data_IF_241482134079
#
_entry.id   IF_241482134079
#
_cell.length_a   1.000
_cell.length_b   1.000
_cell.length_c   1.000
_cell.angle_alpha   90.00
_cell.angle_beta   90.00
_cell.angle_gamma   90.00
#
_symmetry.space_group_name_H-M   'P 1'
#
loop_
_entity.id
_entity.type
_entity.pdbx_description
1 polymer ?
#
# COMPACT_ATOMS: atom_id res chain seq x y z
N UNK A 1 8.67 21.07 19.09
CA UNK A 1 9.21 19.43 19.60
C UNK A 1 7.98 18.82 19.08
N UNK A 2 6.73 18.92 19.40
CA UNK A 2 5.66 18.04 19.65
C UNK A 2 5.17 17.97 18.26
N UNK A 3 4.69 18.82 17.24
CA UNK A 3 5.12 18.95 15.67
C UNK A 3 5.94 18.20 14.78
N UNK A 4 6.89 18.02 15.61
CA UNK A 4 8.18 17.72 14.53
C UNK A 4 8.14 15.90 14.69
N UNK A 5 7.81 15.70 16.12
CA UNK A 5 7.81 14.18 16.51
C UNK A 5 6.71 13.79 15.92
N UNK A 6 5.40 14.15 15.72
CA UNK A 6 4.15 13.65 14.90
C UNK A 6 4.26 13.30 13.32
N UNK A 7 4.91 14.91 13.09
CA UNK A 7 5.30 14.08 11.56
C UNK A 7 5.97 12.95 11.33
N UNK A 8 7.30 12.77 12.07
CA UNK A 8 7.66 11.88 11.93
C UNK A 8 7.11 10.37 12.44
N UNK A 9 6.55 10.53 13.40
CA UNK A 9 5.61 8.98 13.01
C UNK A 9 4.77 8.88 12.34
N UNK A 10 4.00 9.92 11.49
CA UNK A 10 3.34 9.59 10.44
C UNK A 10 3.93 9.58 9.18
N UNK A 11 5.19 10.23 9.14
CA UNK A 11 5.85 9.72 8.22
C UNK A 11 6.78 7.61 8.26
N UNK A 12 6.75 7.36 9.40
CA UNK A 12 7.11 5.85 9.63
C UNK A 12 5.85 5.56 9.14
N UNK A 13 4.57 5.68 9.83
CA UNK A 13 3.37 5.15 9.61
C UNK A 13 3.30 4.76 8.04
N UNK A 14 2.96 5.88 7.15
CA UNK A 14 2.75 5.76 5.86
C UNK A 14 3.71 5.12 5.41
N UNK A 15 4.77 5.24 5.38
CA UNK A 15 5.95 4.73 4.12
C UNK A 15 5.45 2.94 4.81
N UNK A 16 5.41 2.33 5.73
CA UNK A 16 5.68 1.22 6.01
C UNK A 16 4.18 0.53 6.22
N UNK A 17 2.70 1.13 5.70
CA UNK A 17 2.04 1.02 5.03
C UNK A 17 1.48 0.97 3.77
N UNK A 18 2.39 2.06 2.63
CA UNK A 18 2.94 1.79 1.52
C UNK A 18 3.59 0.47 1.38
N UNK A 19 4.60 0.48 2.61
CA UNK A 19 5.77 -0.89 1.61
C UNK A 19 4.98 -2.71 2.19
N UNK A 20 4.20 -2.75 3.24
CA UNK A 20 3.17 -3.99 3.16
C UNK A 20 2.08 -3.81 1.98
N UNK A 21 1.63 -2.59 1.43
CA UNK A 21 0.88 -2.75 0.06
C UNK A 21 0.84 -3.28 -0.84
N UNK A 22 2.62 -2.71 -1.15
CA UNK A 22 3.46 -3.30 -2.40
C UNK A 22 3.75 -4.91 -1.97
N UNK A 23 3.99 -5.15 -0.54
CA UNK A 23 4.53 -6.64 -0.67
C UNK A 23 3.05 -7.17 -0.78
N UNK A 24 2.14 -6.86 -0.78
CA UNK A 24 0.39 -7.63 -0.97
C UNK A 24 0.69 -7.77 -2.22
N UNK A 25 0.57 -6.91 -3.01
CA UNK A 25 0.61 -7.02 -4.76
C UNK A 25 1.66 -7.90 -5.19
N UNK A 26 2.73 -7.78 -4.59
CA UNK A 26 4.11 -8.87 -5.00
C UNK A 26 3.34 -10.36 -4.71
N UNK A 27 3.03 -10.55 -3.89
CA UNK A 27 1.93 -11.70 -3.33
C UNK A 27 1.05 -12.60 -3.71
N UNK A 28 0.51 -11.12 -3.97
CA UNK A 28 -1.21 -11.84 -4.99
C UNK A 28 -1.03 -12.07 -6.45
N UNK A 29 0.61 -10.96 -6.84
CA UNK A 29 1.13 -11.59 -8.57
C UNK A 29 1.38 -12.69 -8.56
N UNK A 30 2.17 -12.99 -7.52
CA UNK A 30 2.61 -14.51 -7.58
C UNK A 30 1.56 -15.35 -7.40
N UNK A 31 0.69 -15.70 -6.59
CA UNK A 31 -0.70 -16.66 -6.59
C UNK A 31 -1.26 -16.81 -7.57
N UNK A 32 -1.48 -15.37 -8.26
CA UNK A 32 -2.33 -15.41 -9.63
C UNK A 32 -1.43 -16.47 -10.56
N UNK A 33 -0.29 -16.35 -10.94
CA UNK A 33 0.40 -17.03 -11.56
C UNK A 33 0.44 -18.17 -11.88
N UNK A 34 0.58 -19.06 -10.43
CA UNK A 34 0.79 -20.38 -9.57
C UNK A 34 -0.71 -20.73 -9.89
N UNK A 35 -1.70 -20.29 -9.41
CA UNK A 35 -2.95 -20.78 -9.20
C UNK A 35 -3.90 -20.84 -11.29
N UNK A 36 -4.74 -22.23 -10.49
CA UNK A 36 -5.49 -22.29 -12.07
C UNK A 36 -7.04 -22.16 -12.23
N UNK A 37 -6.76 -22.10 -10.97
CA UNK A 37 -8.69 -21.59 -10.26
C UNK A 37 -8.85 -20.14 -10.92
N UNK A 38 -10.40 -20.22 -11.46
CA UNK A 38 -10.27 -18.91 -12.11
C UNK A 38 -10.87 -17.47 -11.32
N UNK A 39 -11.46 -18.61 -10.12
CA UNK A 39 -12.11 -17.33 -9.44
C UNK A 39 -11.15 -17.27 -8.36
N UNK A 40 -10.69 -17.83 -8.07
CA UNK A 40 -9.19 -17.24 -6.83
C UNK A 40 -8.50 -16.21 -8.08
N UNK A 41 -8.34 -16.52 -9.20
CA UNK A 41 -7.55 -15.24 -10.31
C UNK A 41 -8.24 -14.34 -10.24
N UNK A 42 -9.53 -14.22 -10.50
CA UNK A 42 -10.57 -12.69 -9.97
C UNK A 42 -10.20 -11.99 -8.67
N UNK A 43 -10.30 -12.92 -7.79
CA UNK A 43 -10.39 -12.11 -6.22
C UNK A 43 -9.17 -11.81 -6.46
N UNK A 44 -7.95 -12.54 -6.05
CA UNK A 44 -6.36 -11.65 -6.26
C UNK A 44 -6.09 -10.90 -7.39
N UNK A 45 -7.19 -10.55 -8.55
CA UNK A 45 -6.89 -9.28 -9.17
C UNK A 45 -7.75 -8.31 -8.59
N UNK A 46 -8.59 -8.53 -8.30
CA UNK A 46 -9.29 -7.47 -7.24
C UNK A 46 -8.66 -6.67 -6.06
N UNK A 47 -8.16 -7.63 -5.37
CA UNK A 47 -7.16 -7.26 -4.20
C UNK A 47 -5.84 -6.76 -4.61
N UNK A 48 -5.44 -7.03 -5.84
CA UNK A 48 -4.21 -6.78 -6.33
C UNK A 48 -4.41 -4.67 -6.13
N UNK A 49 -5.56 -4.72 -6.79
CA UNK A 49 -6.19 -3.36 -7.41
C UNK A 49 -6.52 -2.43 -6.25
N UNK A 50 -7.33 -3.28 -5.00
CA UNK A 50 -7.95 -2.33 -4.06
C UNK A 50 -5.82 -1.91 -3.23
N UNK A 51 -5.25 -2.78 -3.24
CA UNK A 51 -4.11 -2.31 -2.47
C UNK A 51 -3.03 -1.30 -3.39
N UNK A 52 -3.77 -1.14 -4.69
CA UNK A 52 -2.82 -0.07 -5.51
C UNK A 52 -3.42 1.47 -4.94
N UNK A 53 -5.09 0.96 -5.39
CA UNK A 53 -5.56 2.37 -4.72
C UNK A 53 -5.64 3.03 -3.64
N UNK A 54 -5.40 1.93 -2.23
CA UNK A 54 -4.80 2.42 -0.98
C UNK A 54 -3.30 3.21 -1.26
N UNK A 55 -2.10 2.65 -1.62
CA UNK A 55 -1.30 3.27 -1.81
C UNK A 55 -1.50 4.65 -2.31
N UNK A 56 -2.36 4.60 -3.64
CA UNK A 56 -2.56 5.96 -4.37
C UNK A 56 -3.41 6.88 -3.26
N UNK A 57 -4.44 6.63 -1.96
CA UNK A 57 -5.07 7.20 -0.83
C UNK A 57 -4.18 7.69 -0.27
N UNK A 58 -3.21 6.70 -0.12
CA UNK A 58 -2.11 6.94 1.07
C UNK A 58 -0.94 8.41 0.66
N UNK A 59 -0.80 7.84 -0.50
CA UNK A 59 0.19 9.23 -1.16
C UNK A 59 -0.45 10.59 -1.17
N UNK A 60 -1.83 10.43 -1.36
CA UNK A 60 -2.46 11.72 -1.87
C UNK A 60 -2.72 12.13 -0.77
N UNK A 61 -3.01 11.99 1.07
CA UNK A 61 -2.76 12.11 2.55
C UNK A 61 -1.34 12.43 2.40
N UNK A 62 -0.44 11.81 2.46
CA UNK A 62 0.79 12.42 2.54
C UNK A 62 1.37 13.74 2.12
N UNK A 63 0.67 13.91 0.74
CA UNK A 63 1.10 15.06 -0.15
C UNK A 63 0.04 16.33 0.80
N UNK A 64 -1.40 15.88 1.19
CA UNK A 64 -2.31 16.54 1.67
C UNK A 64 -1.64 17.25 3.54
N UNK A 65 -0.69 16.16 3.91
CA UNK A 65 -0.08 16.38 5.64
C UNK A 65 1.45 17.23 5.01
N UNK A 66 1.89 17.61 3.85
CA UNK A 66 2.98 17.88 3.37
C UNK A 66 4.53 16.67 4.51
N UNK A 67 3.97 15.48 4.33
CA UNK A 67 4.98 14.29 4.71
C UNK A 67 6.16 13.91 3.49
N UNK A 68 7.43 13.71 3.33
CA UNK A 68 7.50 13.52 2.23
C UNK A 68 8.19 12.10 2.33
N UNK A 69 8.12 11.32 1.12
CA UNK A 69 8.78 10.27 0.93
C UNK A 69 10.40 10.94 0.76
N UNK A 70 10.80 9.76 1.67
CA UNK A 70 12.49 9.61 1.80
C UNK A 70 12.75 8.87 1.01
#
# INVERSE_FOLDING_TARGET
MEKQSQQYILNIAFTESINREELLIKKYEHYFKISKDKELKNILRDFSQNSRDHIKMINDKMILLSIDKK
#
